data_IF_669362669020
#
_entry.id   IF_669362669020
#
_cell.length_a   1.000
_cell.length_b   1.000
_cell.length_c   1.000
_cell.angle_alpha   90.00
_cell.angle_beta   90.00
_cell.angle_gamma   90.00
#
_symmetry.space_group_name_H-M   'P 1'
#
loop_
_entity.id
_entity.type
_entity.pdbx_description
1 polymer ?
#
# COMPACT_ATOMS: atom_id res chain seq x y z
N UNK A 1 -8.43 8.25 -1.88
CA UNK A 1 -8.72 7.32 -2.56
C UNK A 1 -8.29 5.94 -2.53
N UNK A 2 -9.35 5.18 -3.05
CA UNK A 2 -9.88 3.96 -2.92
C UNK A 2 -8.24 3.52 -4.53
N UNK A 3 -7.42 2.95 -3.81
CA UNK A 3 -6.02 2.50 -4.63
C UNK A 3 -6.23 0.53 -5.29
N UNK A 4 -7.10 0.18 -4.03
CA UNK A 4 -6.76 -1.35 -3.92
C UNK A 4 -8.33 -1.61 -3.99
N UNK A 5 -9.55 -2.21 -4.53
CA UNK A 5 -10.68 -2.55 -4.00
C UNK A 5 -10.27 -4.26 -4.56
N UNK A 6 -10.75 -5.43 -2.77
CA UNK A 6 -9.96 -6.33 -3.68
C UNK A 6 -11.15 -7.83 -4.06
N UNK A 7 -12.14 -6.73 -4.37
CA UNK A 7 -13.38 -7.16 -5.64
C UNK A 7 -12.64 -7.80 -7.30
N UNK A 8 -12.31 -8.88 -6.91
CA UNK A 8 -11.60 -9.90 -8.09
C UNK A 8 -12.12 -9.06 -9.71
N UNK A 9 -13.20 -8.23 -9.67
CA UNK A 9 -13.35 -7.56 -11.40
C UNK A 9 -13.08 -6.23 -10.83
N UNK A 10 -12.51 -5.37 -10.40
CA UNK A 10 -12.37 -3.85 -9.62
C UNK A 10 -11.35 -3.27 -10.90
N UNK A 11 -10.27 -3.88 -11.27
CA UNK A 11 -9.47 -3.85 -12.31
C UNK A 11 -8.57 -2.84 -12.02
N UNK A 12 -8.15 -3.22 -10.72
CA UNK A 12 -7.44 -1.83 -10.14
C UNK A 12 -5.99 -1.36 -10.75
N UNK A 13 -5.30 -2.36 -11.26
CA UNK A 13 -3.98 -2.46 -12.06
C UNK A 13 -4.27 -1.77 -13.71
N UNK A 14 -5.54 -1.13 -14.30
CA UNK A 14 -5.26 -0.79 -15.55
C UNK A 14 -5.05 -1.75 -16.26
N UNK A 15 -4.92 -1.47 -17.59
CA UNK A 15 -4.73 -2.24 -18.60
C UNK A 15 -4.86 -1.30 -19.82
N UNK A 16 -4.81 -2.55 -21.33
CA UNK A 16 -5.09 -2.18 -22.43
C UNK A 16 -6.48 -3.39 -22.80
N UNK A 17 -7.52 -3.00 -23.26
CA UNK A 17 -8.35 -3.82 -24.04
C UNK A 17 -8.19 -4.24 -25.18
N UNK A 18 -9.16 -5.07 -25.94
CA UNK A 18 -9.45 -5.69 -26.93
C UNK A 18 -9.33 -4.58 -27.60
N UNK A 19 -10.04 -3.23 -27.73
CA UNK A 19 -9.97 -2.47 -28.97
C UNK A 19 -9.32 -1.08 -28.78
N UNK A 20 -8.11 -1.98 -28.10
CA UNK A 20 -6.92 -0.67 -27.74
C UNK A 20 -7.08 0.26 -26.82
N UNK A 21 -8.34 0.02 -26.32
CA UNK A 21 -8.20 1.39 -24.97
C UNK A 21 -7.64 1.06 -23.79
N UNK A 22 -6.71 1.96 -23.26
CA UNK A 22 -6.30 2.38 -22.30
C UNK A 22 -6.59 2.53 -21.17
N UNK A 23 -6.66 1.98 -19.77
CA UNK A 23 -7.12 2.64 -18.54
C UNK A 23 -5.96 2.33 -18.00
N UNK A 24 -5.54 3.49 -16.97
CA UNK A 24 -4.60 3.79 -15.77
C UNK A 24 -5.02 2.75 -14.94
N UNK A 25 -3.75 2.27 -14.25
CA UNK A 25 -3.93 1.76 -12.64
C UNK A 25 -4.51 2.96 -11.75
N UNK A 26 -5.11 2.32 -10.89
CA UNK A 26 -5.65 3.35 -9.52
C UNK A 26 -4.36 3.99 -9.05
N UNK A 27 -3.13 3.44 -8.89
CA UNK A 27 -2.40 4.08 -8.69
C UNK A 27 -1.60 5.04 -9.56
N UNK A 28 -1.41 4.80 -10.39
CA UNK A 28 -1.16 5.86 -11.43
C UNK A 28 -2.25 7.40 -11.15
N UNK A 29 -3.42 6.91 -11.50
CA UNK A 29 -4.28 8.20 -11.01
C UNK A 29 -3.77 8.41 -9.54
N UNK A 30 -3.95 7.77 -8.37
CA UNK A 30 -3.11 8.65 -7.07
C UNK A 30 -1.81 9.68 -7.60
N UNK A 31 -1.03 8.55 -8.18
CA UNK A 31 0.65 9.22 -8.32
C UNK A 31 0.16 11.04 -9.46
N UNK A 32 -0.83 10.45 -9.84
CA UNK A 32 -1.39 11.91 -11.08
C UNK A 32 -1.68 13.18 -10.22
N UNK A 33 -2.97 12.41 -9.35
CA UNK A 33 -3.30 13.18 -7.97
C UNK A 33 -2.00 14.21 -6.94
N UNK A 34 -1.11 13.54 -6.52
CA UNK A 34 -0.21 13.74 -5.84
C UNK A 34 1.01 14.57 -6.32
N UNK A 35 0.92 14.47 -7.91
CA UNK A 35 1.81 15.18 -8.86
C UNK A 35 1.35 16.77 -8.71
N UNK A 36 0.17 16.76 -9.26
CA UNK A 36 -0.38 18.01 -9.10
C UNK A 36 -0.32 18.82 -8.05
N UNK A 37 -0.30 18.18 -7.02
CA UNK A 37 -0.09 19.01 -5.72
C UNK A 37 -1.45 18.74 -4.49
N UNK A 38 -2.30 17.98 -5.39
CA UNK A 38 -3.71 17.13 -4.16
C UNK A 38 -3.55 16.37 -3.63
N UNK A 39 -3.39 16.82 -2.14
CA UNK A 39 -2.95 15.84 -1.29
C UNK A 39 -4.35 14.96 -1.21
N UNK A 40 -4.07 13.60 -1.73
CA UNK A 40 -5.03 12.41 -0.97
C UNK A 40 -4.49 11.67 -0.64
N UNK A 41 -5.37 10.73 -0.05
CA UNK A 41 -4.52 9.76 0.78
C UNK A 41 -4.97 7.86 0.14
N UNK A 42 -4.15 7.13 0.02
CA UNK A 42 -4.48 5.73 -0.84
C UNK A 42 -5.14 4.85 0.12
N UNK A 43 -5.80 4.16 0.43
CA UNK A 43 -6.59 3.31 0.97
C UNK A 43 -7.27 2.02 0.25
N UNK A 44 -7.48 1.00 1.03
CA UNK A 44 -7.62 -0.25 0.64
C UNK A 44 -8.50 -0.57 1.22
N UNK A 45 -9.61 -1.57 0.11
CA UNK A 45 -10.52 -2.24 0.64
C UNK A 45 -11.18 -3.38 0.51
N UNK A 46 -11.65 -4.71 1.28
CA UNK A 46 -12.28 -5.48 0.80
C UNK A 46 -13.51 -5.94 -0.02
N UNK A 47 -14.29 -4.20 0.21
CA UNK A 47 -15.70 -4.50 -0.68
C UNK A 47 -16.60 -5.64 -0.59
N UNK A 48 -16.83 -6.30 0.81
CA UNK A 48 -17.50 -7.35 1.26
C UNK A 48 -19.04 -7.67 0.92
N UNK A 49 -19.66 -8.56 0.16
CA UNK A 49 -20.54 -8.59 0.39
C UNK A 49 -21.15 -9.92 0.41
N UNK A 50 -20.24 -10.86 0.76
CA UNK A 50 -20.72 -12.18 1.23
C UNK A 50 -20.04 -12.54 2.07
N UNK A 51 -20.67 -12.88 3.48
CA UNK A 51 -20.31 -13.51 4.56
C UNK A 51 -20.24 -15.15 4.83
N UNK A 52 -20.79 -15.89 4.29
CA UNK A 52 -21.06 -17.49 4.29
C UNK A 52 -19.78 -18.39 3.29
N UNK A 53 -19.81 -17.90 2.00
CA UNK A 53 -18.86 -18.48 1.36
C UNK A 53 -17.75 -18.22 1.46
N UNK A 54 -16.66 -18.28 2.53
CA UNK A 54 -15.54 -18.22 3.10
C UNK A 54 -14.61 -18.80 2.67
N UNK A 55 -15.12 -20.03 1.64
CA UNK A 55 -14.14 -20.69 0.75
C UNK A 55 -13.88 -20.77 -0.46
N UNK A 56 -15.08 -19.93 -0.93
CA UNK A 56 -14.47 -18.94 -2.23
C UNK A 56 -13.52 -17.60 -2.42
N UNK A 57 -12.31 -18.45 -3.04
CA UNK A 57 -11.64 -17.83 -3.56
C UNK A 57 -12.12 -16.19 -4.39
N UNK A 58 -12.76 -15.94 -5.04
CA UNK A 58 -13.49 -15.51 -6.10
C UNK A 58 -14.55 -14.47 -5.24
N UNK A 59 -15.00 -14.83 -4.54
CA UNK A 59 -16.39 -14.18 -3.64
C UNK A 59 -16.13 -12.63 -3.00
N UNK A 60 -16.46 -12.18 -2.95
CA UNK A 60 -16.05 -10.67 -2.56
C UNK A 60 -16.46 -10.76 -0.66
N UNK A 61 -15.70 -11.86 -0.01
CA UNK A 61 -15.20 -12.24 1.46
C UNK A 61 -14.81 -11.17 1.95
N UNK A 62 -14.95 -10.91 3.54
CA UNK A 62 -14.30 -9.90 4.31
C UNK A 62 -12.34 -10.53 4.39
N UNK A 63 -11.80 -9.71 4.50
CA UNK A 63 -10.16 -9.66 4.76
C UNK A 63 -9.27 -9.66 3.92
N UNK A 64 -9.67 -9.78 2.63
CA UNK A 64 -8.97 -9.54 1.68
C UNK A 64 -7.91 -8.07 1.78
N UNK A 65 -8.54 -7.27 1.85
CA UNK A 65 -7.65 -5.84 1.97
C UNK A 65 -8.56 -4.55 3.11
N UNK A 66 -7.41 -3.62 3.62
CA UNK A 66 -7.21 -3.29 4.30
C UNK A 66 -6.51 -1.93 4.30
N UNK A 67 -6.99 -1.27 5.79
CA UNK A 67 -6.00 0.01 6.17
C UNK A 67 -5.27 -0.19 7.51
N UNK A 68 -4.01 -0.11 7.86
CA UNK A 68 -3.53 -0.47 9.22
C UNK A 68 -3.38 1.00 9.55
N UNK A 69 -3.81 1.19 10.55
CA UNK A 69 -3.54 2.42 11.55
C UNK A 69 -2.79 2.89 12.39
N UNK A 70 -1.74 3.95 12.27
CA UNK A 70 -1.20 4.07 13.68
C UNK A 70 -1.54 5.11 14.13
N UNK A 71 -2.40 5.01 15.57
CA UNK A 71 -2.55 5.73 16.37
C UNK A 71 -2.10 5.82 17.97
N UNK A 72 -2.53 6.94 18.65
CA UNK A 72 -1.77 6.62 20.53
C UNK A 72 -3.01 5.47 20.54
N UNK A 73 -4.03 5.69 20.66
CA UNK A 73 -5.18 4.98 21.16
C UNK A 73 -6.13 4.41 20.55
N UNK A 74 -7.01 3.38 20.84
CA UNK A 74 -8.15 2.59 20.42
C UNK A 74 -9.25 3.52 20.38
N UNK A 75 -9.44 4.80 20.19
CA UNK A 75 -10.60 5.66 20.27
C UNK A 75 -10.89 6.43 18.99
N UNK A 76 -12.29 6.74 19.17
CA UNK A 76 -12.64 7.83 18.11
C UNK A 76 -11.70 8.87 16.90
N UNK A 77 -11.69 10.22 18.38
CA UNK A 77 -10.54 11.15 18.34
C UNK A 77 -8.89 10.46 17.65
N UNK A 78 -8.76 9.91 18.32
CA UNK A 78 -6.87 9.04 17.94
C UNK A 78 -6.65 8.54 16.55
N UNK A 79 -8.15 7.70 16.05
CA UNK A 79 -8.06 6.83 15.18
C UNK A 79 -8.70 8.30 13.99
N UNK A 80 -9.16 9.04 14.17
CA UNK A 80 -9.56 10.18 12.91
C UNK A 80 -8.53 10.76 12.70
N UNK A 81 -7.81 11.47 13.68
CA UNK A 81 -6.53 12.69 13.70
C UNK A 81 -5.35 11.98 12.74
N UNK A 82 -5.40 10.25 13.25
CA UNK A 82 -3.89 9.44 12.31
C UNK A 82 -4.97 9.71 11.00
N UNK A 83 -6.01 9.21 10.34
CA UNK A 83 -6.29 9.36 9.16
C UNK A 83 -6.60 10.68 8.56
N UNK A 84 -6.72 11.36 9.00
CA UNK A 84 -6.42 13.07 8.85
C UNK A 84 -5.02 13.35 8.30
N UNK A 85 -3.85 12.92 9.03
CA UNK A 85 -2.47 13.23 8.92
C UNK A 85 -1.87 11.97 7.80
N UNK A 86 -2.66 11.40 7.62
CA UNK A 86 -2.32 10.17 6.45
C UNK A 86 -1.05 8.77 7.79
N UNK A 87 -1.54 8.69 8.87
CA UNK A 87 -0.58 7.67 10.01
C UNK A 87 -1.32 6.38 9.21
N UNK A 88 -1.07 6.05 8.36
CA UNK A 88 -1.79 4.75 8.00
C UNK A 88 -1.20 3.83 7.20
N UNK A 89 -1.20 2.76 6.35
CA UNK A 89 -1.09 2.60 5.13
C UNK A 89 -2.01 1.49 5.07
N UNK A 90 -2.09 1.22 3.23
CA UNK A 90 -2.93 0.03 2.64
C UNK A 90 -2.34 -1.11 2.68
N UNK A 91 -3.64 -2.19 2.94
CA UNK A 91 -2.74 -3.79 2.75
C UNK A 91 -3.77 -4.14 2.11
N UNK A 92 -3.15 -5.46 1.32
CA UNK A 92 -3.75 -7.13 1.37
C UNK A 92 -3.01 -8.26 2.25
N UNK A 93 -2.64 -7.62 3.12
CA UNK A 93 -2.04 -8.73 3.71
C UNK A 93 -0.25 -8.80 4.89
N UNK A 94 0.26 -7.80 3.94
CA UNK A 94 1.62 -7.39 4.46
C UNK A 94 1.45 -6.55 5.91
N UNK A 95 2.65 -6.65 6.78
CA UNK A 95 2.25 -6.29 8.08
C UNK A 95 3.09 -5.52 8.27
N UNK A 96 3.74 -3.81 8.53
CA UNK A 96 4.56 -3.21 8.61
C UNK A 96 4.91 -3.05 10.32
N UNK A 97 6.02 -3.64 10.36
CA UNK A 97 6.71 -3.34 12.23
C UNK A 97 7.24 -1.85 12.29
N UNK A 98 7.58 -1.43 11.95
CA UNK A 98 8.56 -0.15 11.67
C UNK A 98 8.22 0.66 9.98
N UNK A 99 7.73 2.08 10.57
CA UNK A 99 8.16 2.75 9.31
C UNK A 99 8.40 4.13 9.93
N UNK A 100 9.55 4.58 9.54
CA UNK A 100 10.01 5.94 9.69
C UNK A 100 10.71 6.43 8.15
N UNK A 101 9.72 7.70 7.91
CA UNK A 101 9.88 8.55 7.03
C UNK A 101 10.12 10.11 7.03
N UNK A 102 10.97 10.28 6.78
CA UNK A 102 11.91 11.79 7.09
C UNK A 102 12.66 12.40 6.43
N UNK A 103 13.43 13.35 6.86
CA UNK A 103 14.45 14.42 5.95
C UNK A 103 15.77 13.03 5.44
N UNK A 104 16.42 12.40 6.03
CA UNK A 104 17.18 11.23 5.58
C UNK A 104 17.09 9.94 4.90
N UNK A 105 15.40 9.88 4.41
CA UNK A 105 15.25 9.21 3.78
C UNK A 105 13.75 8.42 4.31
N UNK A 106 13.36 6.94 4.11
CA UNK A 106 12.81 6.11 4.25
C UNK A 106 13.07 4.72 4.90
N UNK A 107 13.10 3.92 5.80
CA UNK A 107 13.07 2.67 6.39
C UNK A 107 12.16 2.05 6.82
N UNK A 108 11.86 1.37 6.47
CA UNK A 108 10.82 0.15 6.71
C UNK A 108 11.33 -1.39 7.44
N UNK A 109 10.38 -1.77 8.48
CA UNK A 109 10.68 -3.56 8.92
C UNK A 109 9.46 -3.88 9.00
N UNK A 110 9.56 -4.94 8.43
CA UNK A 110 8.56 -6.11 7.99
C UNK A 110 7.91 -6.80 9.16
N UNK A 111 7.00 -7.18 9.83
CA UNK A 111 6.36 -7.79 10.46
C UNK A 111 5.80 -9.31 10.09
N UNK A 112 5.84 -10.85 10.26
CA UNK A 112 5.09 -12.02 10.30
C UNK A 112 4.33 -11.75 11.34
N UNK A 113 3.00 -12.13 10.72
CA UNK A 113 2.13 -12.44 11.73
C UNK A 113 1.45 -14.02 12.02
N UNK A 114 1.91 -14.24 13.00
CA UNK A 114 1.81 -15.50 13.57
C UNK A 114 0.52 -16.21 13.27
N UNK A 115 -0.10 -17.27 12.57
CA UNK A 115 -0.82 -17.72 11.97
C UNK A 115 -1.39 -17.99 10.94
N UNK A 116 -0.78 -17.12 10.08
CA UNK A 116 -0.50 -16.84 8.29
C UNK A 116 0.37 -17.53 7.72
N UNK A 117 0.26 -18.03 6.96
CA UNK A 117 1.36 -19.24 6.04
C UNK A 117 2.36 -18.77 6.01
N UNK A 118 2.92 -17.44 6.23
CA UNK A 118 4.20 -16.74 5.75
C UNK A 118 4.83 -16.73 7.40
N UNK A 119 3.79 -16.99 8.50
CA UNK A 119 4.65 -17.15 9.98
C UNK A 119 4.61 -18.44 10.12
N UNK A 120 3.86 -19.42 9.41
CA UNK A 120 4.86 -21.12 9.71
C UNK A 120 6.20 -21.40 8.53
N UNK A 121 5.97 -20.28 7.47
CA UNK A 121 7.32 -20.49 6.36
C UNK A 121 8.19 -19.13 6.27
N UNK A 122 8.12 -18.29 7.38
CA UNK A 122 8.93 -16.67 7.20
C UNK A 122 10.40 -17.02 6.58
N UNK A 123 11.06 -18.48 6.51
CA UNK A 123 12.29 -18.03 5.95
C UNK A 123 12.00 -18.18 3.92
N UNK A 124 11.40 -18.59 4.15
CA UNK A 124 10.64 -18.57 2.27
C UNK A 124 9.54 -17.67 1.88
N UNK A 125 9.58 -16.51 3.00
CA UNK A 125 9.07 -15.17 2.50
C UNK A 125 9.66 -14.20 1.81
N UNK A 126 9.48 -13.71 0.61
CA UNK A 126 10.46 -12.20 -0.41
C UNK A 126 9.67 -11.44 -0.39
N UNK A 127 10.49 -10.19 -0.24
CA UNK A 127 9.22 -9.13 -0.46
C UNK A 127 10.41 -8.20 -1.28
N UNK A 128 9.46 -7.21 -2.12
CA UNK A 128 10.46 -6.13 -3.05
C UNK A 128 9.69 -5.34 -2.88
N UNK A 129 10.33 -4.48 -2.52
CA UNK A 129 9.91 -2.71 -1.94
C UNK A 129 10.13 -1.79 -3.81
N UNK A 130 9.13 -1.12 -3.81
CA UNK A 130 9.46 -0.28 -5.09
C UNK A 130 9.15 1.04 -4.30
N UNK A 131 10.06 2.03 -4.30
CA UNK A 131 10.18 3.18 -3.83
C UNK A 131 9.54 4.30 -5.22
N UNK A 132 8.62 4.83 -5.18
CA UNK A 132 7.88 5.71 -5.88
C UNK A 132 7.88 7.26 -5.20
N UNK A 133 8.31 8.19 -6.96
CA UNK A 133 7.89 9.70 -6.58
C UNK A 133 7.17 10.13 -7.30
N UNK A 134 6.85 11.63 -7.65
CA UNK A 134 6.42 12.29 -8.02
C UNK A 134 6.07 11.87 -9.86
N UNK A 135 5.19 11.57 -10.36
CA UNK A 135 4.59 11.05 -11.74
C UNK A 135 4.92 9.60 -11.43
N UNK A 136 4.67 9.22 -10.16
CA UNK A 136 4.60 7.52 -10.74
C UNK A 136 5.71 7.16 -10.79
N UNK A 137 7.22 7.71 -11.10
CA UNK A 137 8.47 7.56 -11.23
C UNK A 137 9.22 6.37 -10.22
N UNK A 138 9.29 5.54 -10.68
CA UNK A 138 10.47 4.54 -9.59
C UNK A 138 11.46 4.82 -9.62
N UNK A 139 11.69 5.49 -8.39
CA UNK A 139 13.22 6.28 -7.59
C UNK A 139 14.16 4.46 -7.00
N UNK A 140 13.64 3.35 -6.97
CA UNK A 140 14.56 2.31 -6.45
C UNK A 140 13.49 1.32 -6.32
N UNK A 141 14.48 0.02 -6.15
CA UNK A 141 14.17 -1.22 -5.57
C UNK A 141 14.88 -1.85 -4.82
N UNK A 142 14.13 -2.77 -3.64
CA UNK A 142 14.79 -3.12 -3.01
C UNK A 142 14.16 -4.50 -2.34
N UNK A 143 15.46 -5.90 -2.29
CA UNK A 143 14.48 -6.98 -1.83
C UNK A 143 15.11 -6.92 -0.55
N UNK A 144 13.84 -7.88 0.17
CA UNK A 144 14.15 -8.41 1.48
C UNK A 144 13.28 -7.66 2.45
N UNK A 145 13.22 -7.88 3.84
CA UNK A 145 12.49 -7.43 4.79
C UNK A 145 12.41 -6.21 5.58
N UNK A 146 13.85 -5.23 5.35
CA UNK A 146 14.39 -3.99 5.44
C UNK A 146 14.45 -2.88 4.72
N UNK A 147 13.33 -2.82 3.27
CA UNK A 147 14.00 -2.00 2.67
C UNK A 147 14.51 -0.39 3.09
N UNK A 148 15.35 0.30 2.53
CA UNK A 148 15.81 1.50 2.90
C UNK A 148 15.99 2.60 1.64
N UNK A 149 15.41 4.10 1.71
CA UNK A 149 15.57 4.58 0.48
C UNK A 149 16.17 5.67 1.32
N UNK A 150 17.14 6.40 1.04
CA UNK A 150 17.80 7.71 1.14
C UNK A 150 17.13 9.18 0.10
N UNK A 151 16.86 9.95 0.62
CA UNK A 151 15.99 11.04 0.35
C UNK A 151 17.33 11.81 -0.81
N UNK A 152 17.24 12.34 -1.74
CA UNK A 152 18.39 12.98 -2.86
C UNK A 152 17.68 14.39 -3.03
N UNK A 153 16.51 14.74 -2.92
CA UNK A 153 15.95 15.89 -3.15
C UNK A 153 14.98 16.33 -4.17
N UNK A 154 14.93 15.72 -5.27
CA UNK A 154 14.34 15.63 -6.96
C UNK A 154 13.40 14.81 -6.57
N UNK A 155 12.84 13.73 -5.54
CA UNK A 155 11.67 12.71 -5.22
C UNK A 155 10.30 13.77 -5.68
N UNK A 156 9.99 14.80 -4.99
CA UNK A 156 8.92 15.59 -4.90
C UNK A 156 8.15 14.83 -3.41
N UNK A 157 7.56 13.72 -3.65
CA UNK A 157 7.19 12.70 -2.68
C UNK A 157 7.51 11.82 -2.81
N UNK A 158 8.02 10.77 -1.47
CA UNK A 158 8.09 9.45 -1.64
C UNK A 158 7.32 8.42 -1.24
N UNK A 159 6.34 7.68 -2.12
CA UNK A 159 6.42 6.43 -1.37
C UNK A 159 6.44 5.14 -1.63
N UNK A 160 6.16 4.26 -0.79
CA UNK A 160 6.15 2.94 -0.88
C UNK A 160 5.38 1.93 -1.25
N UNK A 161 5.48 0.85 -2.34
CA UNK A 161 5.07 -0.13 -2.84
C UNK A 161 5.52 -1.40 -2.68
N UNK A 162 4.81 -2.50 -1.39
CA UNK A 162 5.09 -3.59 -1.10
C UNK A 162 4.96 -4.84 -1.80
N UNK A 163 5.08 -5.82 -2.61
CA UNK A 163 4.49 -6.95 -2.76
C UNK A 163 5.85 -7.99 -2.30
N UNK A 164 4.74 -9.18 -1.93
CA UNK A 164 5.21 -10.22 -1.06
C UNK A 164 5.26 -11.58 -1.96
N UNK A 165 6.25 -12.44 -2.25
CA UNK A 165 6.31 -13.90 -3.00
C UNK A 165 4.78 -14.37 -3.19
N UNK A 166 3.77 -14.23 -2.33
CA UNK A 166 1.96 -14.62 -2.66
C UNK A 166 1.52 -14.01 -3.53
N UNK A 167 2.09 -12.66 -3.81
CA UNK A 167 1.33 -11.47 -4.39
C UNK A 167 0.35 -10.67 -3.71
N UNK A 168 0.38 -10.60 -2.30
CA UNK A 168 -0.07 -9.59 -1.07
C UNK A 168 0.70 -8.48 -1.65
N UNK A 169 0.09 -6.99 -1.18
CA UNK A 169 0.44 -5.68 -1.61
C UNK A 169 0.55 -5.05 -0.10
N UNK A 170 1.41 -4.02 0.22
CA UNK A 170 1.01 -2.96 1.03
C UNK A 170 1.52 -1.33 0.44
N UNK A 171 0.08 -0.40 0.75
CA UNK A 171 1.32 0.85 -0.10
C UNK A 171 1.13 2.14 1.19
N UNK A 172 2.03 3.04 1.29
CA UNK A 172 2.20 3.43 2.20
C UNK A 172 1.97 5.27 1.82
N UNK A 173 1.62 5.85 3.15
CA UNK A 173 1.38 7.18 2.50
C UNK A 173 2.28 7.84 1.86
N UNK A 174 2.11 9.29 0.64
CA UNK A 174 3.41 9.92 0.35
C UNK A 174 4.39 10.22 1.38
N UNK A 175 5.07 10.35 1.93
CA UNK A 175 6.30 11.28 2.53
C UNK A 175 6.89 12.62 1.21
N UNK A 176 6.00 13.90 1.96
CA UNK A 176 6.49 14.58 0.82
C UNK A 176 7.48 15.37 1.38
N UNK A 177 8.94 16.03 0.21
CA UNK A 177 9.81 16.33 0.69
C UNK A 177 9.80 18.06 1.39
N UNK A 178 8.90 18.74 0.88
CA UNK A 178 8.33 19.61 0.48
C UNK A 178 6.83 20.17 0.42
N UNK A 179 6.37 20.92 0.67
CA UNK A 179 5.09 21.53 0.66
C UNK A 179 5.27 23.03 0.54
#
# INVERSE_FOLDING_TARGET
>A
MEIWNAFSIAGNLGGVDESGQTAPSTENLWDELLSDGVVVWGTASDDVHEYEALDDRDAPTPGKAWIVVRAHALDHESIMDALGRGDFYASTGITIDRYDAGPDGIDITFRTISGWRAAKFSALTRYLTRFIGRGGRLLAERYGPNPRYPVNGDEGYIRAVITDADGRHAWTQPYFLEM
#
